data_IF_217147086511
#
_entry.id   IF_217147086511
#
_cell.length_a   1.000
_cell.length_b   1.000
_cell.length_c   1.000
_cell.angle_alpha   90.00
_cell.angle_beta   90.00
_cell.angle_gamma   90.00
#
_symmetry.space_group_name_H-M   'P 1'
#
loop_
_entity.id
_entity.type
_entity.pdbx_description
1 polymer ?
#
# COMPACT_ATOMS: atom_id res chain seq x y z
N UNK A 1 -4.34 -15.63 8.52
CA UNK A 1 -4.09 -15.46 6.86
C UNK A 1 -3.10 -16.15 6.32
N UNK A 2 -1.73 -15.71 6.71
CA UNK A 2 -0.63 -15.94 5.76
C UNK A 2 0.02 -17.38 5.77
N UNK A 3 -0.33 -18.06 7.40
CA UNK A 3 -0.10 -19.29 7.38
C UNK A 3 -1.00 -20.20 6.92
N UNK A 4 -1.87 -19.70 6.25
CA UNK A 4 -3.04 -20.60 5.73
C UNK A 4 -2.76 -20.04 4.33
N UNK A 5 -2.29 -18.82 3.59
CA UNK A 5 -1.53 -18.66 1.97
C UNK A 5 -0.65 -19.76 1.73
N UNK A 6 0.41 -19.66 2.68
CA UNK A 6 2.06 -20.02 2.76
C UNK A 6 2.27 -21.09 4.03
N UNK A 7 1.77 -22.30 3.41
CA UNK A 7 1.44 -23.19 4.90
C UNK A 7 3.28 -23.73 4.59
N UNK A 8 3.83 -23.37 3.77
CA UNK A 8 5.04 -24.33 3.37
C UNK A 8 6.41 -22.89 3.45
N UNK A 9 5.87 -21.82 3.94
CA UNK A 9 7.06 -20.33 4.01
C UNK A 9 7.59 -20.41 2.46
N UNK A 10 7.31 -20.08 1.81
CA UNK A 10 7.93 -20.36 0.16
C UNK A 10 7.92 -18.87 0.04
N UNK A 11 7.40 -17.63 0.66
CA UNK A 11 7.83 -16.67 0.97
C UNK A 11 6.39 -15.58 0.38
N UNK A 12 5.56 -15.45 0.75
CA UNK A 12 4.19 -14.35 0.61
C UNK A 12 4.85 -13.38 1.98
N UNK A 13 4.38 -12.22 1.42
CA UNK A 13 3.90 -11.01 2.47
C UNK A 13 2.39 -10.44 2.14
N UNK A 14 1.74 -9.92 3.52
CA UNK A 14 0.46 -9.54 3.41
C UNK A 14 0.70 -8.28 3.79
N UNK A 15 -0.13 -7.60 3.12
CA UNK A 15 0.44 -5.37 3.47
C UNK A 15 -1.48 -5.09 3.52
N UNK A 16 -1.79 -4.29 4.56
CA UNK A 16 -2.44 -4.07 4.75
C UNK A 16 -2.80 -2.69 4.53
N UNK A 17 -2.91 -1.53 3.15
CA UNK A 17 -2.35 -0.24 2.80
C UNK A 17 -4.11 0.26 2.98
N UNK A 18 -4.10 0.97 4.50
CA UNK A 18 -4.91 2.54 4.79
C UNK A 18 -5.31 3.34 3.86
N UNK A 19 -6.26 3.66 3.11
CA UNK A 19 -6.43 4.91 2.72
C UNK A 19 -6.49 6.28 3.39
N UNK A 20 -5.57 7.45 2.92
CA UNK A 20 -4.94 8.33 3.44
C UNK A 20 -6.47 9.62 3.81
N UNK A 21 -6.72 10.09 5.07
CA UNK A 21 -7.31 11.16 5.08
C UNK A 21 -7.23 11.85 4.15
N UNK A 22 -9.13 11.95 3.51
CA UNK A 22 -9.19 13.00 2.39
C UNK A 22 -8.80 14.83 2.48
N UNK A 23 -8.25 14.78 1.33
CA UNK A 23 -8.53 16.50 1.66
C UNK A 23 -9.45 17.36 0.43
N UNK A 24 -8.68 18.47 0.03
CA UNK A 24 -9.98 19.50 -0.31
C UNK A 24 -10.93 18.65 -1.61
N UNK A 25 -9.87 17.74 -2.53
CA UNK A 25 -10.34 17.26 -3.85
C UNK A 25 -10.42 16.03 -3.53
N UNK A 26 -9.99 15.33 -2.45
CA UNK A 26 -10.65 14.05 -2.15
C UNK A 26 -9.23 13.14 -1.50
N UNK A 27 -8.55 11.52 -1.55
CA UNK A 27 -8.15 11.08 -0.96
C UNK A 27 -6.41 10.93 -2.24
N UNK A 28 -5.70 11.07 -1.65
CA UNK A 28 -4.63 11.14 -2.92
C UNK A 28 -3.86 9.98 -3.01
N UNK A 29 -3.72 9.21 -1.71
CA UNK A 29 -2.64 8.08 -1.63
C UNK A 29 -3.34 7.00 -0.47
N UNK A 30 -3.01 5.43 -1.26
CA UNK A 30 -2.68 4.95 0.41
C UNK A 30 -1.19 4.58 0.87
N UNK A 31 -2.00 4.38 2.45
CA UNK A 31 -0.78 4.18 3.15
C UNK A 31 -0.54 2.91 3.55
N UNK A 32 0.83 1.64 3.56
CA UNK A 32 1.17 0.84 4.07
C UNK A 32 0.90 1.09 5.94
N UNK A 33 -0.02 0.51 6.50
CA UNK A 33 -0.50 0.14 8.00
C UNK A 33 0.25 -0.75 8.58
N UNK A 34 0.04 -2.00 8.06
CA UNK A 34 0.61 -3.38 8.57
C UNK A 34 1.07 -4.52 7.28
N UNK A 35 1.93 -4.91 8.03
CA UNK A 35 2.76 -6.14 7.30
C UNK A 35 2.93 -6.80 8.00
N UNK A 36 2.37 -8.30 7.54
CA UNK A 36 3.04 -9.68 7.88
C UNK A 36 4.09 -10.78 6.53
N UNK A 37 4.81 -11.17 7.02
CA UNK A 37 5.33 -11.74 6.14
C UNK A 37 6.27 -13.15 6.28
N UNK A 38 6.28 -13.91 5.67
CA UNK A 38 7.75 -14.70 5.68
C UNK A 38 9.19 -14.78 4.67
N UNK A 39 10.22 -15.55 4.94
CA UNK A 39 11.21 -15.56 4.51
C UNK A 39 11.27 -15.30 3.05
N UNK A 40 11.88 -14.37 2.38
CA UNK A 40 12.60 -13.99 2.68
C UNK A 40 12.21 -12.89 3.25
N UNK A 41 11.44 -12.08 2.85
CA UNK A 41 11.14 -10.92 3.70
C UNK A 41 11.33 -10.82 5.32
N UNK A 42 11.51 -9.90 5.48
CA UNK A 42 11.62 -9.34 6.87
C UNK A 42 10.40 -9.20 7.90
N UNK A 43 9.98 -10.12 8.94
CA UNK A 43 8.54 -9.83 9.58
C UNK A 43 9.05 -8.07 10.13
N UNK A 44 10.11 -7.67 10.77
CA UNK A 44 10.46 -6.34 11.59
C UNK A 44 10.59 -5.55 10.63
N UNK A 45 10.39 -5.42 9.26
CA UNK A 45 10.41 -3.85 8.66
C UNK A 45 8.53 -3.21 8.30
N UNK A 46 8.92 -2.64 9.20
CA UNK A 46 7.52 -1.61 9.39
C UNK A 46 7.70 -0.46 8.02
N UNK A 47 6.71 -1.31 7.11
CA UNK A 47 6.48 -0.92 5.49
C UNK A 47 5.35 0.50 5.71
N UNK A 48 5.93 2.03 5.22
CA UNK A 48 5.23 3.28 5.71
C UNK A 48 5.16 3.66 4.33
N UNK A 49 5.66 3.04 3.58
CA UNK A 49 5.07 3.46 1.66
C UNK A 49 3.71 4.50 1.87
N UNK A 50 3.67 5.61 0.75
CA UNK A 50 2.76 5.78 0.38
C UNK A 50 2.35 5.09 -1.48
N UNK A 51 1.63 4.44 -1.42
CA UNK A 51 1.08 3.97 -2.69
C UNK A 51 0.32 4.85 -3.62
N UNK A 52 0.74 5.32 -4.68
CA UNK A 52 -0.53 5.90 -5.25
C UNK A 52 -1.10 5.14 -6.67
N UNK A 53 -1.29 6.08 -7.43
CA UNK A 53 -2.56 5.52 -8.86
C UNK A 53 -1.80 4.54 -9.54
N UNK A 54 -0.30 4.78 -9.43
CA UNK A 54 0.40 3.88 -10.25
C UNK A 54 0.73 2.90 -9.94
N UNK A 55 0.11 2.35 -8.66
CA UNK A 55 0.30 0.73 -8.17
C UNK A 55 -0.71 -0.13 -8.37
N UNK A 56 -0.33 -1.72 -8.17
CA UNK A 56 -1.28 -2.43 -8.06
C UNK A 56 -2.42 -2.13 -7.47
N UNK A 57 -2.17 -1.52 -5.81
CA UNK A 57 -2.90 -1.57 -4.67
C UNK A 57 -3.86 -0.20 -5.20
N UNK A 58 -3.12 0.75 -5.17
CA UNK A 58 -3.91 2.00 -5.99
C UNK A 58 -4.83 1.53 -7.44
N UNK A 59 -4.69 0.71 -8.28
CA UNK A 59 -5.36 0.71 -9.55
C UNK A 59 -6.63 -0.39 -8.63
N UNK A 60 -6.61 -1.27 -7.85
CA UNK A 60 -7.34 -1.92 -7.17
C UNK A 60 -8.48 -1.18 -6.18
N UNK A 61 -8.03 -0.20 -5.77
CA UNK A 61 -8.77 1.32 -4.77
C UNK A 61 -9.77 1.54 -5.71
N UNK A 62 -9.05 2.20 -6.81
CA UNK A 62 -9.74 2.92 -7.70
C UNK A 62 -10.90 2.42 -8.75
N UNK A 63 -10.51 1.04 -9.15
CA UNK A 63 -11.33 0.32 -9.75
C UNK A 63 -12.34 -0.35 -8.79
N UNK A 64 -12.20 -0.40 -7.87
CA UNK A 64 -12.95 -1.04 -6.79
C UNK A 64 -12.89 -2.52 -6.61
N UNK A 65 -12.02 -3.03 -7.63
CA UNK A 65 -12.31 -4.46 -7.94
C UNK A 65 -10.64 -5.11 -7.66
N UNK A 66 -10.08 -6.20 -7.50
CA UNK A 66 -9.06 -7.22 -7.44
C UNK A 66 -8.69 -7.27 -8.56
N UNK A 67 -7.60 -6.93 -8.28
CA UNK A 67 -6.20 -6.76 -9.33
C UNK A 67 -5.28 -7.91 -8.98
N UNK A 68 -4.65 -8.37 -10.55
CA UNK A 68 -3.23 -9.22 -10.12
C UNK A 68 -2.36 -9.17 -11.04
N UNK A 69 -1.32 -9.19 -10.79
CA UNK A 69 -0.06 -8.84 -11.54
C UNK A 69 1.02 -10.21 -10.96
N UNK A 70 1.93 -10.62 -12.41
CA UNK A 70 3.33 -11.21 -12.22
C UNK A 70 4.23 -11.08 -13.21
N UNK A 71 5.12 -11.40 -12.74
CA UNK A 71 6.40 -10.97 -13.49
C UNK A 71 6.17 -12.04 -15.36
N UNK A 72 5.64 -13.07 -15.33
CA UNK A 72 4.87 -13.73 -16.63
C UNK A 72 4.31 -13.36 -17.84
N UNK A 73 3.82 -12.28 -17.03
CA UNK A 73 2.85 -11.15 -17.92
C UNK A 73 3.40 -10.07 -18.72
N UNK A 74 3.78 -10.38 -19.69
CA UNK A 74 4.31 -9.21 -20.27
C UNK A 74 3.61 -8.22 -21.21
N UNK A 75 2.23 -8.20 -20.72
CA UNK A 75 1.81 -7.09 -20.73
C UNK A 75 1.60 -5.80 -20.11
N UNK A 76 1.96 -6.27 -18.80
CA UNK A 76 1.80 -5.81 -17.57
C UNK A 76 2.99 -5.43 -16.63
N UNK A 77 3.97 -6.17 -17.20
CA UNK A 77 5.64 -5.86 -17.15
C UNK A 77 6.17 -4.07 -16.81
N UNK A 78 5.29 -3.42 -17.31
CA UNK A 78 5.83 -1.84 -17.36
C UNK A 78 4.74 -1.46 -16.50
N UNK A 79 3.65 -1.68 -15.92
CA UNK A 79 2.49 -0.89 -15.08
C UNK A 79 3.31 -0.73 -13.79
N UNK A 80 3.53 -1.99 -13.41
CA UNK A 80 3.74 -1.73 -11.84
C UNK A 80 5.38 -2.09 -11.55
N UNK A 81 6.21 -0.91 -10.96
CA UNK A 81 7.14 -1.54 -9.84
C UNK A 81 7.24 -2.47 -8.79
N UNK A 82 7.98 -3.53 -9.47
CA UNK A 82 8.02 -4.89 -8.37
C UNK A 82 9.04 -4.39 -7.05
N UNK A 83 8.75 -4.82 -6.05
CA UNK A 83 9.31 -4.83 -4.69
C UNK A 83 10.46 -6.15 -4.40
N UNK A 84 11.72 -5.77 -4.11
CA UNK A 84 13.00 -6.71 -3.70
C UNK A 84 11.66 -8.45 -3.67
N UNK A 85 12.17 -9.14 -4.41
CA UNK A 85 11.75 -10.32 -4.02
C UNK A 85 10.41 -10.86 -4.99
N UNK A 86 9.88 -9.87 -4.98
CA UNK A 86 8.16 -9.96 -5.42
C UNK A 86 8.23 -10.24 -6.73
N UNK A 87 7.75 -11.36 -6.91
CA UNK A 87 7.40 -12.34 -8.63
C UNK A 87 5.82 -12.08 -9.03
N UNK A 88 4.97 -12.12 -8.13
CA UNK A 88 3.83 -11.96 -7.93
C UNK A 88 2.54 -11.41 -6.98
N UNK A 89 1.94 -10.63 -7.29
CA UNK A 89 1.18 -9.99 -6.55
C UNK A 89 -0.63 -10.01 -6.66
N UNK A 90 -1.54 -9.74 -5.55
CA UNK A 90 -2.69 -9.79 -5.89
C UNK A 90 -3.33 -8.49 -4.55
N UNK A 91 -4.22 -7.45 -5.02
CA UNK A 91 -4.39 -6.55 -4.42
C UNK A 91 -5.70 -6.58 -4.69
N UNK A 92 -6.56 -6.71 -2.98
CA UNK A 92 -8.09 -6.84 -3.09
C UNK A 92 -8.77 -5.61 -2.19
N UNK A 93 -9.58 -4.68 -2.72
CA UNK A 93 -9.89 -3.57 -2.02
C UNK A 93 -10.86 -4.30 -0.29
N UNK A 94 -10.83 -3.44 0.74
CA UNK A 94 -11.32 -3.94 1.46
C UNK A 94 -12.47 -3.13 1.26
N UNK A 95 -13.78 -3.68 1.55
CA UNK A 95 -15.09 -2.90 0.91
C UNK A 95 -16.04 -3.21 2.09
N UNK A 96 -17.11 -2.39 2.46
CA UNK A 96 -18.13 -2.32 3.21
C UNK A 96 -19.23 -1.61 2.69
N UNK A 97 -20.40 -2.14 2.80
CA UNK A 97 -21.52 -1.28 1.90
C UNK A 97 -21.09 -0.12 1.00
N UNK A 98 -20.37 -1.04 -0.18
CA UNK A 98 -19.82 0.25 -1.29
C UNK A 98 -18.83 1.46 -1.30
N UNK A 99 -18.56 0.93 0.25
CA UNK A 99 -17.39 1.90 0.69
C UNK A 99 -15.83 1.35 0.60
N UNK A 100 -14.99 2.30 0.83
CA UNK A 100 -13.51 1.23 0.72
C UNK A 100 -12.56 1.98 1.50
N UNK A 101 -11.91 1.28 2.76
CA UNK A 101 -11.30 1.51 3.89
C UNK A 101 -9.19 1.35 3.06
N UNK A 102 -9.52 0.83 2.27
CA UNK A 102 -8.18 0.43 2.10
C UNK A 102 -8.02 -0.77 0.62
N UNK A 103 -6.55 -1.20 0.95
CA UNK A 103 -6.41 -2.33 0.01
C UNK A 103 -5.70 -3.47 1.16
N UNK A 104 -5.84 -4.83 0.78
CA UNK A 104 -5.05 -6.33 1.22
C UNK A 104 -3.93 -6.29 -0.22
N UNK A 105 -3.11 -6.30 0.17
CA UNK A 105 -2.00 -6.70 -0.94
C UNK A 105 -1.15 -7.99 -0.14
N UNK A 106 -1.29 -9.08 -1.37
CA UNK A 106 -0.60 -10.12 -0.96
C UNK A 106 0.79 -10.43 -1.90
N UNK A 107 1.49 -10.57 -1.71
CA UNK A 107 2.90 -10.41 -2.57
C UNK A 107 3.55 -12.04 -2.43
N UNK A 108 4.39 -12.20 -3.48
CA UNK A 108 4.50 -13.59 -4.09
C UNK A 108 5.77 -13.61 -4.25
N UNK A 109 7.03 -14.66 -3.95
CA UNK A 109 8.20 -14.85 -4.30
C UNK A 109 8.24 -15.89 -5.90
N UNK A 110 6.87 -16.17 -5.78
CA UNK A 110 6.76 -17.06 -6.93
C UNK A 110 5.69 -16.08 -7.86
N UNK A 111 6.21 -16.67 -9.32
CA UNK A 111 5.09 -16.33 -10.73
C UNK A 111 4.03 -16.96 -10.24
N UNK A 112 3.21 -16.38 -11.05
CA UNK A 112 1.87 -16.71 -11.07
C UNK A 112 1.10 -17.76 -10.27
N UNK A 113 1.47 -17.29 -8.59
CA UNK A 113 0.74 -17.56 -7.74
C UNK A 113 -0.62 -17.94 -7.72
N UNK A 114 -0.97 -16.61 -7.73
CA UNK A 114 -2.36 -16.53 -7.93
C UNK A 114 -3.20 -16.73 -8.67
N UNK A 115 -3.95 -18.28 -8.33
CA UNK A 115 -5.13 -18.82 -8.73
C UNK A 115 -6.12 -18.50 -8.76
N UNK A 116 -7.27 -18.87 -9.33
CA UNK A 116 -8.69 -17.96 -9.12
C UNK A 116 -9.06 -18.53 -7.41
N UNK A 117 -8.68 -20.11 -7.00
CA UNK A 117 -9.28 -20.29 -5.76
C UNK A 117 -8.31 -19.35 -4.29
N UNK A 118 -6.71 -19.06 -4.77
CA UNK A 118 -6.14 -18.15 -4.26
C UNK A 118 -6.87 -16.41 -4.14
N UNK A 119 -7.36 -16.27 -4.95
CA UNK A 119 -7.64 -15.03 -5.00
C UNK A 119 -9.05 -14.83 -4.27
N UNK A 120 -10.32 -16.14 -4.66
CA UNK A 120 -11.30 -16.38 -3.57
C UNK A 120 -10.57 -16.26 -2.28
N UNK A 121 -10.13 -16.63 -1.76
CA UNK A 121 -9.55 -17.20 -0.03
C UNK A 121 -8.53 -15.20 0.01
N UNK A 122 -7.89 -14.52 -0.51
CA UNK A 122 -7.46 -12.88 -0.22
C UNK A 122 -8.78 -12.54 -0.48
N UNK A 123 -10.23 -12.20 -1.12
CA UNK A 123 -11.25 -11.60 -0.95
C UNK A 123 -11.98 -12.17 0.55
N UNK A 124 -11.91 -13.02 0.91
CA UNK A 124 -12.86 -13.35 1.95
C UNK A 124 -11.87 -12.93 3.11
N UNK A 125 -10.22 -12.58 3.07
CA UNK A 125 -9.62 -12.46 3.76
C UNK A 125 -10.01 -10.47 4.22
N UNK A 126 -10.19 -9.96 2.90
CA UNK A 126 -10.34 -8.99 2.42
C UNK A 126 -11.95 -8.28 3.44
N UNK A 127 -12.73 -9.09 3.44
CA UNK A 127 -13.82 -8.95 3.73
C UNK A 127 -13.87 -9.07 5.57
N UNK A 128 -12.61 -10.24 6.21
CA UNK A 128 -12.75 -10.04 7.50
C UNK A 128 -11.76 -8.92 7.91
N UNK A 129 -11.01 -8.49 7.53
CA UNK A 129 -10.37 -7.33 7.58
C UNK A 129 -11.17 -6.24 7.61
N UNK A 130 -12.28 -5.80 6.49
CA UNK A 130 -13.52 -5.00 6.58
C UNK A 130 -14.22 -4.90 7.90
N UNK A 131 -15.00 -6.43 8.87
CA UNK A 131 -15.01 -6.57 9.51
C UNK A 131 -14.63 -6.09 10.95
N UNK A 132 -12.86 -6.01 11.00
CA UNK A 132 -12.64 -5.48 12.26
C UNK A 132 -12.59 -4.14 11.89
N UNK A 133 -12.33 -3.20 11.27
CA UNK A 133 -12.66 -1.79 10.75
C UNK A 133 -13.61 -1.33 11.70
N UNK A 134 -13.04 -0.23 11.65
CA UNK A 134 -14.84 0.62 12.20
C UNK A 134 -15.07 1.16 11.54
N UNK A 135 -16.32 2.04 11.05
CA UNK A 135 -17.31 2.65 10.09
C UNK A 135 -16.54 3.72 9.41
N UNK A 136 -15.67 4.45 10.80
CA UNK A 136 -15.01 5.78 10.11
C UNK A 136 -13.57 5.73 9.41
N UNK A 137 -13.13 4.24 8.92
CA UNK A 137 -12.08 3.43 8.11
C UNK A 137 -12.72 4.10 6.62
N UNK A 138 -14.32 4.12 6.60
CA UNK A 138 -14.62 3.38 4.95
C UNK A 138 -14.94 4.96 4.38
N UNK A 139 -13.97 5.10 3.24
CA UNK A 139 -14.45 6.69 2.39
C UNK A 139 -15.66 6.02 1.07
N UNK A 140 -16.74 7.05 0.57
CA UNK A 140 -16.96 6.88 -0.67
C UNK A 140 -16.19 6.78 -2.01
N UNK A 141 -15.93 6.02 -2.77
CA UNK A 141 -15.13 5.37 -3.99
C UNK A 141 -14.70 7.20 -4.56
N UNK A 142 -16.22 7.65 -4.95
CA UNK A 142 -15.84 8.96 -5.61
C UNK A 142 -14.90 10.01 -4.73
N UNK A 143 -14.47 9.94 -3.47
CA UNK A 143 -13.02 10.67 -3.20
C UNK A 143 -12.13 10.19 -3.31
N UNK A 144 -12.21 8.91 -3.84
CA UNK A 144 -10.38 8.02 -4.21
C UNK A 144 -10.02 8.76 -5.73
N UNK A 145 -9.35 9.77 -5.63
CA UNK A 145 -8.40 10.48 -6.70
C UNK A 145 -7.13 10.58 -6.33
N UNK A 146 -6.70 8.83 -6.32
CA UNK A 146 -5.46 8.58 -6.06
C UNK A 146 -3.93 9.15 -7.44
N UNK A 147 -3.12 9.93 -6.64
CA UNK A 147 -1.99 10.48 -7.29
C UNK A 147 -1.11 9.98 -6.97
N UNK A 148 -0.43 9.81 -8.86
CA UNK A 148 1.35 9.16 -8.80
C UNK A 148 1.94 9.54 -7.53
N UNK A 149 3.01 8.65 -7.22
CA UNK A 149 3.47 8.60 -5.75
C UNK A 149 5.42 8.33 -6.60
N UNK A 150 6.61 8.60 -5.62
CA UNK A 150 8.07 8.58 -6.03
C UNK A 150 7.96 7.22 -6.21
N UNK A 151 9.40 6.61 -6.34
CA UNK A 151 9.76 4.96 -6.29
C UNK A 151 9.65 4.50 -5.11
N UNK A 152 9.05 2.98 -4.62
CA UNK A 152 8.78 3.06 -3.12
C UNK A 152 10.03 2.74 -2.67
N UNK A 153 11.27 2.56 -3.25
CA UNK A 153 12.98 2.07 -2.41
C UNK A 153 13.45 3.60 -1.88
N UNK A 154 12.73 4.45 -2.97
CA UNK A 154 13.44 5.81 -2.26
C UNK A 154 12.61 6.17 -1.16
N UNK A 155 11.08 6.25 -1.03
CA UNK A 155 10.46 6.73 -0.14
C UNK A 155 10.52 5.95 1.10
N UNK A 156 10.39 4.50 0.93
CA UNK A 156 11.23 3.71 2.48
C UNK A 156 12.63 4.38 2.68
N UNK A 157 13.41 4.73 2.00
CA UNK A 157 14.67 5.45 2.78
C UNK A 157 14.37 6.59 3.62
N UNK A 158 13.59 7.25 2.79
CA UNK A 158 13.31 9.13 2.92
C UNK A 158 12.61 9.05 4.23
N UNK A 159 11.67 8.12 4.27
CA UNK A 159 10.92 7.74 5.93
C UNK A 159 11.69 6.67 6.61
N UNK A 160 12.24 5.93 6.53
CA UNK A 160 13.49 5.74 7.64
C UNK A 160 14.36 6.66 8.52
N UNK A 161 14.84 7.48 7.28
CA UNK A 161 15.83 9.20 7.78
C UNK A 161 15.12 10.24 8.54
N UNK A 162 13.85 10.20 8.58
CA UNK A 162 13.30 11.77 8.56
C UNK A 162 12.16 11.26 10.06
N UNK A 163 10.75 10.09 9.30
CA UNK A 163 9.78 9.85 10.32
C UNK A 163 9.88 10.25 11.42
N UNK A 164 10.55 9.60 12.40
CA UNK A 164 10.84 9.30 13.45
C UNK A 164 11.01 11.00 14.34
N UNK A 165 11.94 10.94 13.87
CA UNK A 165 12.80 12.50 14.28
C UNK A 165 11.23 13.59 13.94
N UNK A 166 10.55 13.67 12.94
CA UNK A 166 9.42 14.59 12.22
C UNK A 166 8.54 14.65 13.39
N UNK A 167 7.98 13.51 13.84
CA UNK A 167 7.09 12.98 15.18
C UNK A 167 7.42 13.64 16.13
N UNK A 168 8.66 13.63 16.67
CA UNK A 168 9.48 13.81 18.31
C UNK A 168 8.91 15.52 17.79
N UNK A 169 9.48 15.80 16.73
CA UNK A 169 9.67 17.27 16.94
C UNK A 169 8.21 17.69 16.75
N UNK A 170 7.22 17.37 16.12
CA UNK A 170 5.64 18.41 15.97
C UNK A 170 4.98 17.24 17.36
N UNK A 171 5.45 16.43 17.90
CA UNK A 171 4.81 15.93 19.09
C UNK A 171 5.24 17.10 20.47
N UNK A 172 6.28 17.30 20.26
CA UNK A 172 7.18 18.30 21.15
C UNK A 172 6.58 20.57 21.05
N UNK A 173 7.00 20.49 19.75
CA UNK A 173 6.29 21.79 19.17
C UNK A 173 4.54 22.31 19.20
N UNK A 174 3.98 20.86 19.32
CA UNK A 174 2.40 21.16 19.28
C UNK A 174 2.20 20.96 20.74
N UNK A 175 2.50 19.70 21.37
CA UNK A 175 2.20 19.70 22.11
C UNK A 175 0.78 18.40 21.94
N UNK A 176 0.97 17.50 20.87
CA UNK A 176 0.13 16.41 20.37
C UNK A 176 0.35 15.14 20.75
N UNK A 177 -0.67 14.81 21.09
CA UNK A 177 -0.07 12.74 21.50
C UNK A 177 0.49 11.90 20.23
N UNK A 178 1.25 11.09 20.01
CA UNK A 178 2.05 10.62 19.50
C UNK A 178 1.19 9.91 18.42
N UNK A 179 0.17 9.55 18.33
CA UNK A 179 -0.54 9.18 17.11
C UNK A 179 -1.07 10.58 16.41
N UNK A 180 -1.21 11.78 17.01
CA UNK A 180 -2.10 13.11 16.26
C UNK A 180 -0.25 13.70 15.60
N UNK A 181 0.23 13.31 16.23
CA UNK A 181 1.47 13.80 15.54
C UNK A 181 2.01 12.60 14.24
N UNK A 182 1.97 11.86 14.65
CA UNK A 182 2.08 10.65 13.37
C UNK A 182 1.13 11.19 12.32
N UNK A 183 -0.06 11.49 12.30
CA UNK A 183 -0.76 11.68 11.53
C UNK A 183 -0.18 12.72 10.57
N UNK A 184 -0.14 14.08 11.32
CA UNK A 184 0.43 15.02 11.26
C UNK A 184 1.41 14.89 10.00
N UNK A 185 2.62 14.12 10.76
CA UNK A 185 3.53 13.92 9.51
C UNK A 185 2.96 13.08 8.59
N UNK A 186 2.24 12.28 8.45
CA UNK A 186 1.77 11.64 7.03
C UNK A 186 1.45 12.83 6.46
N UNK A 187 0.35 13.09 6.70
CA UNK A 187 0.08 14.22 6.15
C UNK A 187 0.87 14.99 4.92
N UNK A 188 1.64 15.39 5.72
CA UNK A 188 2.77 16.39 5.33
C UNK A 188 3.97 16.01 4.53
N UNK A 189 4.29 14.42 4.44
CA UNK A 189 4.77 13.44 4.03
C UNK A 189 4.01 13.33 2.20
N UNK A 190 3.02 13.46 2.21
CA UNK A 190 2.14 12.55 1.49
C UNK A 190 2.04 14.11 0.14
N UNK A 191 2.24 15.00 0.75
CA UNK A 191 2.28 16.40 -0.21
C UNK A 191 3.34 16.46 -0.65
N UNK A 192 4.22 16.16 0.01
CA UNK A 192 6.03 16.01 -0.39
C UNK A 192 6.15 15.12 -1.29
N UNK A 193 5.55 14.11 -1.25
CA UNK A 193 5.65 12.85 -1.79
C UNK A 193 5.13 13.38 -3.73
N UNK A 194 3.86 13.95 -3.46
CA UNK A 194 3.30 14.12 -4.61
C UNK A 194 3.89 15.39 -5.03
N UNK A 195 4.23 15.77 -4.76
CA UNK A 195 5.10 17.09 -5.32
C UNK A 195 6.42 16.65 -6.20
N UNK A 196 7.06 15.40 -5.82
CA UNK A 196 8.66 14.87 -6.24
C UNK A 196 8.40 13.96 -6.92
N UNK A 197 6.84 13.22 -7.21
CA UNK A 197 6.81 12.54 -8.10
C UNK A 197 6.86 12.49 -9.74
N UNK A 198 7.00 14.00 -10.24
CA UNK A 198 7.32 14.03 -11.38
C UNK A 198 8.66 14.10 -11.55
N UNK A 199 9.38 14.42 -10.46
CA UNK A 199 10.96 14.33 -10.94
C UNK A 199 11.42 12.62 -11.13
N UNK A 200 10.70 11.66 -10.15
CA UNK A 200 11.12 10.25 -10.08
C UNK A 200 10.62 9.67 -11.13
N UNK A 201 9.83 10.15 -12.46
CA UNK A 201 9.37 9.34 -13.20
C UNK A 201 10.20 9.52 -13.96
N UNK A 202 10.64 10.96 -14.28
CA UNK A 202 11.67 11.25 -15.45
C UNK A 202 12.66 10.78 -15.45
N UNK A 203 13.28 10.32 -13.84
CA UNK A 203 14.31 9.88 -14.03
C UNK A 203 14.78 8.32 -14.11
N UNK A 204 13.21 7.87 -13.98
CA UNK A 204 12.90 6.28 -14.43
C UNK A 204 12.67 5.74 -15.58
N UNK A 205 12.49 6.40 -16.21
CA UNK A 205 12.41 6.51 -18.12
C UNK A 205 13.67 6.71 -18.77
N UNK A 206 14.49 6.99 -18.18
CA UNK A 206 15.73 7.28 -18.77
C UNK A 206 16.99 6.06 -18.04
N UNK A 207 16.57 4.68 -17.25
CA UNK A 207 16.81 3.67 -17.06
C UNK A 207 15.69 2.49 -17.73
N UNK A 208 15.16 3.05 -18.41
CA UNK A 208 14.65 1.05 -19.44
C UNK A 208 14.79 1.13 -20.53
#
# INVERSE_FOLDING_TARGET
>A
AIKHLDPEQRGLALTYAELMPPRSDGIHSLYEAEVRATSPWSETQESRAFLGSTTLAGTAAMLQRLQTWSELDREQRHQFVAEDFERSACACPVLFASRCAGVLIVSSTQPDFFSPAICQAVHEYARLVALALPESAFYDPSLIHLRPMPDIRWQREEISRTFVNRVITYARRFQLSRPEAERRVRMEMEEEFEQLAPVHFALSGERS
#
